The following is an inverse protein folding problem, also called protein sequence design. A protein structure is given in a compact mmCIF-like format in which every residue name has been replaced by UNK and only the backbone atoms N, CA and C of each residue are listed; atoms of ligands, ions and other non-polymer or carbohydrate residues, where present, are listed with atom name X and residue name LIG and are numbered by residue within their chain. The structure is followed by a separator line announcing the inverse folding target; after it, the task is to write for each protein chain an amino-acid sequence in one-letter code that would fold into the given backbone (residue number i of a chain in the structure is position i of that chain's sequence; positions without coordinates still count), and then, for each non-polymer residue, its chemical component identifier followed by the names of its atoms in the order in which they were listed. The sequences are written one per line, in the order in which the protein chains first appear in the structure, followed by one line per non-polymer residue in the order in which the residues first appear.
data_IF_313983464777
#
_entry.id   IF_313983464777
#
_cell.length_a   1.000
_cell.length_b   1.000
_cell.length_c   1.000
_cell.angle_alpha   90.00
_cell.angle_beta   90.00
_cell.angle_gamma   90.00
#
_symmetry.space_group_name_H-M   'P 1'
#
loop_
_entity.id
_entity.type
_entity.pdbx_description
1 polymer ?
#
# COMPACT_ATOMS: atom_id res chain seq x y z
N UNK A 1 21.29 -2.23 5.23
CA UNK A 1 20.17 -2.34 5.80
C UNK A 1 19.79 -3.59 6.85
N UNK A 2 20.00 -3.36 7.69
CA UNK A 2 20.01 -4.77 8.69
C UNK A 2 19.35 -3.79 10.26
N UNK A 3 17.90 -4.86 9.88
CA UNK A 3 17.15 -4.78 11.12
C UNK A 3 17.38 -3.56 11.95
N UNK A 4 17.24 -1.97 11.67
CA UNK A 4 17.91 -1.47 12.50
C UNK A 4 16.63 -0.65 13.09
N UNK A 5 15.85 -1.14 14.17
CA UNK A 5 14.78 0.22 14.78
C UNK A 5 15.68 0.58 15.88
N UNK A 6 15.22 1.85 16.02
CA UNK A 6 15.57 2.74 16.92
C UNK A 6 15.40 2.13 18.25
N UNK A 7 16.16 1.69 19.51
CA UNK A 7 15.23 1.36 20.56
C UNK A 7 14.93 2.68 21.50
N UNK A 8 14.44 3.83 21.03
CA UNK A 8 13.36 4.44 21.20
C UNK A 8 11.90 4.38 20.70
N UNK A 9 11.14 4.47 21.69
CA UNK A 9 9.56 3.52 21.53
C UNK A 9 9.15 4.42 20.59
N UNK A 10 8.87 6.15 20.48
CA UNK A 10 8.82 6.89 19.12
C UNK A 10 9.43 7.14 18.13
N UNK A 11 10.69 6.53 17.97
CA UNK A 11 10.72 6.00 16.52
C UNK A 11 11.97 5.29 16.27
N UNK A 12 11.27 3.98 16.89
CA UNK A 12 11.72 2.86 16.39
C UNK A 12 11.16 2.60 14.99
N UNK A 13 10.71 2.80 13.86
CA UNK A 13 10.28 2.85 12.86
C UNK A 13 10.62 4.20 12.00
N UNK A 14 11.35 4.37 11.27
CA UNK A 14 11.19 5.81 10.40
C UNK A 14 10.88 5.79 9.22
N UNK A 15 9.89 6.81 9.21
CA UNK A 15 8.75 7.14 7.80
C UNK A 15 9.44 6.40 6.46
N UNK A 16 11.03 7.00 6.82
CA UNK A 16 11.51 6.73 5.41
C UNK A 16 11.71 5.22 4.84
N UNK A 17 11.35 4.56 5.91
CA UNK A 17 11.54 2.94 5.25
C UNK A 17 9.71 2.31 4.91
N UNK A 18 8.79 3.18 4.99
CA UNK A 18 7.63 2.84 4.60
C UNK A 18 7.73 2.84 3.05
N UNK A 19 7.05 1.60 2.64
CA UNK A 19 7.02 1.79 0.90
C UNK A 19 5.81 2.92 0.74
N UNK A 20 6.53 3.72 -0.13
CA UNK A 20 5.36 4.74 -0.87
C UNK A 20 5.52 4.72 -2.04
N UNK A 21 5.81 3.93 -2.90
CA UNK A 21 5.94 3.65 -4.50
C UNK A 21 4.91 2.15 -4.99
N UNK A 22 4.65 2.06 -5.82
CA UNK A 22 4.39 0.69 -6.65
C UNK A 22 5.70 0.54 -7.54
N UNK A 23 6.24 -0.42 -8.00
CA UNK A 23 7.12 -1.02 -8.61
C UNK A 23 6.52 -2.00 -9.55
N UNK A 24 6.57 -1.79 -11.21
CA UNK A 24 6.69 -2.76 -11.90
C UNK A 24 7.56 -2.94 -12.42
N UNK A 25 8.04 -4.42 -12.76
CA UNK A 25 8.76 -4.92 -13.54
C UNK A 25 8.50 -6.29 -14.71
N UNK A 26 8.87 -5.64 -15.52
CA UNK A 26 9.01 -6.96 -16.70
C UNK A 26 10.55 -7.51 -16.45
N UNK A 27 10.78 -8.81 -15.99
CA UNK A 27 12.23 -9.07 -15.91
C UNK A 27 12.07 -10.05 -17.34
N UNK A 28 11.45 -10.21 -18.41
CA UNK A 28 11.92 -10.44 -19.91
C UNK A 28 12.66 -9.73 -20.75
N UNK A 29 11.60 -7.56 -20.67
CA UNK A 29 12.45 -6.92 -21.23
C UNK A 29 13.53 -6.35 -20.57
N UNK A 30 13.56 -6.76 -19.28
CA UNK A 30 15.14 -6.06 -18.27
C UNK A 30 13.97 -4.61 -17.54
N UNK A 31 12.80 -4.40 -17.71
CA UNK A 31 12.45 -3.49 -17.59
C UNK A 31 11.65 -2.78 -15.80
N UNK A 32 12.04 -1.65 -15.56
CA UNK A 32 10.72 -1.34 -14.44
C UNK A 32 10.49 0.02 -14.48
N UNK A 33 9.02 -0.05 -14.09
CA UNK A 33 8.13 1.58 -13.84
C UNK A 33 7.99 2.14 -12.31
N UNK A 34 7.74 2.91 -11.71
CA UNK A 34 7.11 3.53 -10.55
C UNK A 34 6.75 4.23 -10.65
N UNK A 35 5.52 3.98 -9.75
CA UNK A 35 4.03 5.39 -9.36
C UNK A 35 4.48 5.51 -7.61
N UNK A 36 4.27 6.87 -7.66
CA UNK A 36 3.94 7.52 -6.06
C UNK A 36 2.70 7.06 -5.68
N UNK A 37 2.93 7.02 -4.80
CA UNK A 37 1.46 6.19 -3.99
C UNK A 37 0.44 7.75 -3.55
N UNK A 38 1.09 8.69 -3.45
CA UNK A 38 0.96 9.89 -3.55
C UNK A 38 -0.21 10.41 -3.99
N UNK A 39 -0.69 9.78 -5.30
CA UNK A 39 -2.00 10.06 -6.01
C UNK A 39 -3.12 9.53 -6.03
N UNK A 40 -3.01 8.58 -4.25
CA UNK A 40 -3.87 7.75 -4.05
C UNK A 40 -4.80 8.57 -2.87
N UNK A 41 -5.96 8.28 -2.77
CA UNK A 41 -7.04 8.61 -0.97
C UNK A 41 -6.27 8.52 -0.33
N UNK A 42 -5.85 9.74 0.66
CA UNK A 42 -5.48 9.04 1.96
C UNK A 42 -5.17 7.82 2.69
N UNK A 43 -7.12 7.64 2.91
CA UNK A 43 -6.99 6.01 3.54
C UNK A 43 -6.59 4.82 2.93
N UNK A 44 -6.65 5.05 1.88
CA UNK A 44 -5.83 3.69 0.87
C UNK A 44 -4.00 3.60 0.94
N UNK A 45 -3.84 5.02 1.02
CA UNK A 45 -1.94 4.95 0.77
C UNK A 45 -2.10 4.72 2.50
N UNK A 46 -2.63 5.14 3.57
CA UNK A 46 -2.31 4.97 4.60
C UNK A 46 -2.60 3.45 4.93
N UNK A 47 -3.18 2.89 4.70
CA UNK A 47 -3.19 1.16 4.67
C UNK A 47 -2.00 0.43 3.60
N UNK A 48 -1.84 0.78 2.36
CA UNK A 48 -1.01 0.29 1.54
C UNK A 48 0.73 0.36 2.20
N UNK A 49 0.88 1.36 3.41
CA UNK A 49 2.09 1.97 3.52
C UNK A 49 1.90 1.17 5.05
N UNK A 50 1.06 0.05 5.82
CA UNK A 50 1.02 -0.88 6.79
C UNK A 50 1.94 -2.09 6.91
N UNK A 51 1.93 -2.89 7.78
CA UNK A 51 2.94 -3.83 7.89
C UNK A 51 1.63 -5.15 8.66
N UNK A 52 2.16 -6.42 8.01
CA UNK A 52 0.92 -7.49 8.18
C UNK A 52 -0.24 -7.56 7.43
N UNK A 53 -0.44 -7.50 6.74
CA UNK A 53 -1.41 -7.38 5.90
C UNK A 53 -1.70 -8.27 5.23
N UNK A 54 -3.28 -9.42 5.34
CA UNK A 54 -3.13 -9.90 5.02
C UNK A 54 -4.01 -10.12 3.25
N UNK A 55 -3.28 -10.58 2.36
CA UNK A 55 -4.29 -10.90 1.35
C UNK A 55 -4.45 -11.82 0.41
N UNK A 56 -5.76 -11.72 -0.49
CA UNK A 56 -5.59 -12.83 -1.84
C UNK A 56 -5.78 -12.44 -2.75
N UNK A 57 -5.67 -12.92 -3.90
CA UNK A 57 -5.94 -12.40 -5.70
C UNK A 57 -7.03 -13.74 -6.17
N UNK A 58 -8.29 -12.90 -6.69
CA UNK A 58 -8.90 -13.51 -7.17
C UNK A 58 -9.08 -12.94 -8.76
N UNK A 59 -8.51 -13.79 -9.81
CA UNK A 59 -8.33 -13.26 -11.30
C UNK A 59 -7.32 -12.23 -11.01
N UNK A 60 -7.84 -10.90 -11.85
CA UNK A 60 -7.45 -9.32 -12.23
C UNK A 60 -7.14 -8.67 -10.24
N UNK A 61 -8.06 -9.04 -9.43
CA UNK A 61 -8.59 -8.65 -8.29
C UNK A 61 -7.56 -8.85 -7.16
N UNK A 62 -6.21 -7.61 -6.97
CA UNK A 62 -5.80 -8.06 -5.33
C UNK A 62 -6.43 -7.01 -4.51
N UNK A 63 -6.87 -8.17 -3.50
CA UNK A 63 -7.63 -7.96 -2.31
C UNK A 63 -6.65 -7.95 -0.95
N UNK A 64 -6.78 -6.89 -0.40
CA UNK A 64 -5.83 -6.03 0.76
C UNK A 64 -6.64 -6.01 1.59
N UNK A 65 -6.66 -6.93 3.46
CA UNK A 65 -7.16 -6.71 4.30
C UNK A 65 -6.17 -5.90 5.51
N UNK A 66 -6.85 -5.24 6.47
CA UNK A 66 -6.46 -5.12 7.78
C UNK A 66 -4.46 -4.37 7.48
N UNK A 67 -3.89 -4.51 8.01
CA UNK A 67 -2.45 -4.32 8.44
C UNK A 67 -2.63 -3.16 9.27
N UNK A 68 -0.96 -3.27 10.65
CA UNK A 68 -0.75 -2.48 11.13
C UNK A 68 0.27 -1.25 10.64
N UNK A 69 -0.21 0.10 11.13
CA UNK A 69 0.69 0.89 10.92
C UNK A 69 0.30 2.53 11.35
N UNK A 70 1.28 3.22 11.39
CA UNK A 70 1.15 4.65 11.87
C UNK A 70 0.15 5.47 10.52
N UNK A 71 -1.00 5.74 11.34
CA UNK A 71 -1.90 6.60 10.17
C UNK A 71 -1.79 8.36 11.22
N UNK A 72 -1.42 8.88 9.96
CA UNK A 72 -1.32 10.71 10.22
C UNK A 72 -2.35 10.95 10.51
N UNK A 73 -3.75 10.39 9.49
CA UNK A 73 -4.83 11.06 10.04
C UNK A 73 -5.49 10.73 11.23
N UNK A 74 -4.83 9.99 12.27
CA UNK A 74 -5.56 9.26 13.70
C UNK A 74 -4.57 9.97 14.82
N UNK A 75 -3.03 10.63 14.24
CA UNK A 75 -1.54 10.58 15.34
C UNK A 75 -1.21 9.49 15.89
N UNK A 76 -2.00 7.96 15.39
CA UNK A 76 -1.35 7.55 16.15
C UNK A 76 -1.47 6.23 15.18
N UNK A 77 -0.57 4.47 16.04
CA UNK A 77 -0.79 3.52 14.81
C UNK A 77 -2.24 3.19 15.31
N UNK A 78 -2.50 2.09 14.45
CA UNK A 78 -4.01 1.42 14.34
C UNK A 78 -3.59 0.60 13.70
N UNK A 79 -5.20 -0.79 13.82
CA UNK A 79 -5.04 -1.67 12.78
C UNK A 79 -5.77 -1.20 11.89
N UNK A 80 -5.64 -0.87 10.13
CA UNK A 80 -6.76 -0.32 9.26
C UNK A 80 -7.88 -1.16 9.03
N UNK A 81 -9.29 -0.30 8.94
CA UNK A 81 -10.41 -1.04 9.20
C UNK A 81 -11.22 -1.07 8.17
N UNK A 82 -9.98 -1.77 7.16
CA UNK A 82 -10.47 -1.42 5.35
C UNK A 82 -10.03 -2.75 4.78
N UNK A 83 -10.57 -3.14 3.82
CA UNK A 83 -10.82 -3.82 2.68
C UNK A 83 -10.43 -3.17 1.33
N UNK A 84 -9.20 -3.38 0.85
CA UNK A 84 -8.95 -2.73 -0.62
C UNK A 84 -8.88 -3.96 -1.60
N UNK A 85 -9.99 -3.45 -2.78
CA UNK A 85 -9.65 -4.28 -3.50
C UNK A 85 -8.78 -3.67 -5.02
N UNK A 86 -7.54 -4.04 -5.67
CA UNK A 86 -6.92 -3.44 -6.47
C UNK A 86 -7.22 -4.29 -8.19
N UNK A 87 -7.09 -3.36 -9.01
CA UNK A 87 -7.36 -4.11 -10.32
C UNK A 87 -6.11 -4.16 -11.06
N UNK A 88 -5.63 -5.12 -10.67
CA UNK A 88 -4.03 -5.34 -10.75
C UNK A 88 -3.44 -5.06 -12.00
N UNK A 89 -4.06 -5.76 -13.28
CA UNK A 89 -3.98 -5.49 -14.37
C UNK A 89 -3.83 -4.03 -15.00
N UNK A 90 -5.32 -3.04 -14.55
CA UNK A 90 -5.68 -2.08 -14.70
C UNK A 90 -4.75 -1.00 -14.54
N UNK A 91 -4.18 -1.38 -13.01
CA UNK A 91 -2.91 -0.89 -12.83
C UNK A 91 -1.77 -0.92 -13.17
N UNK A 92 -1.34 -1.95 -13.55
CA UNK A 92 0.01 -2.08 -14.06
C UNK A 92 0.09 -1.41 -15.30
N UNK A 93 -0.88 -1.71 -16.49
CA UNK A 93 -1.12 -0.90 -17.56
C UNK A 93 -1.07 0.50 -17.78
N UNK A 94 -1.64 1.44 -16.33
CA UNK A 94 -1.57 2.62 -16.27
C UNK A 94 -0.23 3.11 -15.56
N UNK A 95 0.29 2.15 -14.77
CA UNK A 95 1.92 2.75 -14.54
C UNK A 95 2.96 2.81 -15.67
N UNK A 96 2.40 1.41 -16.42
CA UNK A 96 3.45 1.29 -17.18
C UNK A 96 3.38 2.54 -18.62
N UNK A 97 2.41 2.79 -18.89
CA UNK A 97 1.81 4.42 -19.77
C UNK A 97 1.91 5.72 -18.69
N UNK A 98 2.27 5.72 -17.40
CA UNK A 98 2.12 7.29 -16.71
C UNK A 98 0.88 7.99 -16.63
N UNK A 99 0.14 6.94 -16.91
CA UNK A 99 -1.55 7.13 -16.34
C UNK A 99 -2.12 7.40 -15.31
N UNK A 100 -2.95 7.99 -15.11
CA UNK A 100 -3.82 8.13 -13.76
C UNK A 100 -4.61 6.62 -13.40
N UNK A 101 -4.14 6.38 -12.26
CA UNK A 101 -4.59 4.93 -11.63
C UNK A 101 -5.35 4.57 -10.53
N UNK A 102 -5.96 5.47 -9.73
CA UNK A 102 -6.39 5.74 -8.46
C UNK A 102 -8.36 4.73 -9.01
N UNK A 103 -8.68 4.89 -10.00
CA UNK A 103 -9.86 3.93 -10.71
C UNK A 103 -9.63 2.77 -10.25
N UNK A 104 -8.22 1.67 -10.12
CA UNK A 104 -8.40 0.48 -10.01
C UNK A 104 -7.98 0.76 -8.81
N UNK A 105 -8.28 1.61 -8.12
CA UNK A 105 -8.54 1.08 -6.45
C UNK A 105 -9.70 1.34 -5.57
N UNK A 106 -9.97 0.24 -5.41
CA UNK A 106 -11.53 0.56 -4.31
C UNK A 106 -11.33 0.13 -2.52
N UNK A 107 -11.74 1.01 -2.14
CA UNK A 107 -11.75 0.20 -0.69
C UNK A 107 -13.30 0.50 -0.05
N UNK A 108 -13.60 -0.15 1.31
CA UNK A 108 -14.72 -0.46 1.67
C UNK A 108 -14.30 -0.63 3.43
N UNK A 109 -15.08 0.42 4.30
CA UNK A 109 -14.60 0.14 5.89
C UNK A 109 -15.48 -0.76 6.34
N UNK A 110 -14.70 -1.08 7.42
CA UNK A 110 -15.57 -2.21 8.42
C UNK A 110 -15.25 -2.46 9.75
N UNK A 111 -15.09 -1.67 10.92
CA UNK A 111 -15.00 -1.81 12.44
C UNK A 111 -14.61 -3.13 12.52
N UNK A 112 -15.19 -4.23 12.28
CA UNK A 112 -15.56 -5.52 13.12
C UNK A 112 -13.73 -6.00 12.22
N UNK A 113 -13.05 -5.43 11.22
CA UNK A 113 -11.46 -5.68 11.22
C UNK A 113 -10.68 -5.11 11.63
N UNK A 114 -11.01 -3.75 12.78
CA UNK A 114 -9.82 -3.51 13.96
C UNK A 114 -9.21 -4.26 14.83
#
# INVERSE_FOLDING_TARGET
MDGLHRRQPFASFDINGHNNQFTVVDPLLNKSWTASMNFLPVSIKEQLSATNMEFFQEGKYLYVVGGYGYSATAGDHTTYPYITAIDVEGAIEAIIQNLPFQSYFRQIRDEKWR
#
